data_IF_752199960674
#
_entry.id   IF_752199960674
#
_cell.length_a   1.000
_cell.length_b   1.000
_cell.length_c   1.000
_cell.angle_alpha   90.00
_cell.angle_beta   90.00
_cell.angle_gamma   90.00
#
_symmetry.space_group_name_H-M   'P 1'
#
loop_
_entity.id
_entity.type
_entity.pdbx_description
1 polymer ?
#
# COMPACT_ATOMS: atom_id res chain seq x y z
N UNK A 1 7.84 -17.23 29.16
CA UNK A 1 7.63 -16.07 28.10
C UNK A 1 7.99 -14.96 28.58
N UNK A 2 8.23 -14.09 29.55
CA UNK A 2 8.74 -13.03 30.13
C UNK A 2 10.13 -12.56 29.44
N UNK A 3 11.13 -13.57 29.24
CA UNK A 3 12.14 -13.55 29.13
C UNK A 3 12.68 -13.10 27.37
N UNK A 4 11.85 -13.32 26.65
CA UNK A 4 11.66 -13.15 25.04
C UNK A 4 11.49 -11.82 25.08
N UNK A 5 10.80 -11.01 25.84
CA UNK A 5 10.17 -9.33 25.26
C UNK A 5 11.80 -8.73 25.61
N UNK A 6 12.53 -9.09 26.24
CA UNK A 6 13.97 -8.36 26.71
C UNK A 6 14.63 -8.40 25.67
N UNK A 7 15.18 -9.69 24.99
CA UNK A 7 15.77 -10.10 23.81
C UNK A 7 15.43 -8.92 22.95
N UNK A 8 14.83 -8.66 22.29
CA UNK A 8 14.20 -7.70 21.49
C UNK A 8 15.38 -6.16 21.59
N UNK A 9 15.13 -5.90 23.06
CA UNK A 9 15.91 -4.49 23.57
C UNK A 9 17.45 -4.42 23.48
N UNK A 10 18.21 -5.39 23.36
CA UNK A 10 19.51 -6.07 23.46
C UNK A 10 20.38 -6.16 21.76
N UNK A 11 19.47 -6.66 20.79
CA UNK A 11 19.56 -7.05 19.63
C UNK A 11 19.62 -5.61 18.72
N UNK A 12 20.11 -4.41 19.09
CA UNK A 12 20.56 -3.43 18.33
C UNK A 12 21.59 -3.68 16.74
N UNK A 13 21.31 -4.64 15.98
CA UNK A 13 22.15 -5.40 15.12
C UNK A 13 21.61 -4.88 13.73
N UNK A 14 20.13 -3.94 13.99
CA UNK A 14 19.48 -4.08 12.42
C UNK A 14 18.42 -2.45 12.99
N UNK A 15 19.52 -1.75 12.36
CA UNK A 15 18.61 0.24 11.92
C UNK A 15 18.55 0.11 10.74
N UNK A 16 17.12 -0.66 10.95
CA UNK A 16 16.59 -0.68 9.67
C UNK A 16 16.35 0.89 8.47
N UNK A 17 16.65 1.93 8.83
CA UNK A 17 16.81 2.93 8.52
C UNK A 17 15.44 3.82 9.20
N UNK A 18 15.03 5.34 8.99
CA UNK A 18 13.83 5.83 9.97
C UNK A 18 12.84 5.65 9.31
N UNK A 19 11.77 6.25 9.93
CA UNK A 19 10.35 6.37 9.21
C UNK A 19 10.02 7.15 8.21
N UNK A 20 11.09 8.00 7.99
CA UNK A 20 10.80 9.02 6.54
C UNK A 20 11.45 8.48 5.29
N UNK A 21 12.16 7.77 5.82
CA UNK A 21 12.83 6.82 4.61
C UNK A 21 12.21 5.86 4.29
N UNK A 22 11.42 4.91 5.13
CA UNK A 22 10.81 3.80 4.73
C UNK A 22 9.16 4.40 4.15
N UNK A 23 8.99 5.50 4.34
CA UNK A 23 7.63 6.16 3.55
C UNK A 23 8.19 6.54 2.67
N UNK A 24 9.10 7.01 2.14
CA UNK A 24 9.83 7.02 0.45
C UNK A 24 9.81 6.11 -0.23
N UNK A 25 10.12 4.59 0.91
CA UNK A 25 10.28 3.54 0.32
C UNK A 25 9.17 3.16 -0.17
N UNK A 26 8.22 3.16 0.37
CA UNK A 26 6.97 2.85 0.55
C UNK A 26 6.23 2.96 -1.13
N UNK A 27 6.48 4.22 -1.09
CA UNK A 27 5.83 6.00 -2.18
C UNK A 27 6.27 5.63 -3.29
N UNK A 28 7.63 4.99 -3.28
CA UNK A 28 8.46 4.15 -4.35
C UNK A 28 8.11 2.77 -5.08
N UNK A 29 7.78 2.07 -4.13
CA UNK A 29 7.14 0.81 -4.33
C UNK A 29 5.69 0.96 -4.73
N UNK A 30 4.44 1.89 -4.30
CA UNK A 30 3.23 2.23 -4.88
C UNK A 30 3.31 2.62 -6.52
N UNK A 31 4.03 3.66 -6.48
CA UNK A 31 4.60 4.13 -7.94
C UNK A 31 5.37 2.90 -9.15
N UNK A 32 5.90 2.16 -8.64
CA UNK A 32 6.90 1.09 -9.09
C UNK A 32 5.84 -0.07 -9.69
N UNK A 33 4.77 -0.69 -8.93
CA UNK A 33 3.69 -1.15 -9.02
C UNK A 33 2.51 -0.68 -10.17
N UNK A 34 2.30 0.12 -10.11
CA UNK A 34 1.19 0.55 -11.60
C UNK A 34 2.46 0.79 -12.52
N UNK A 35 3.23 0.96 -12.47
CA UNK A 35 4.48 1.13 -13.76
C UNK A 35 4.53 -0.98 -14.01
N UNK A 36 4.76 -1.40 -13.02
CA UNK A 36 4.50 -2.63 -13.66
C UNK A 36 3.25 -3.46 -13.88
N UNK A 37 2.28 -2.72 -13.46
CA UNK A 37 1.20 -3.26 -13.58
C UNK A 37 0.62 -2.54 -15.49
N UNK A 38 0.78 -1.52 -15.37
CA UNK A 38 1.17 -1.02 -16.97
C UNK A 38 1.60 -2.04 -18.20
N UNK A 39 3.03 -2.34 -17.99
CA UNK A 39 4.01 -3.14 -18.55
C UNK A 39 3.26 -4.52 -18.50
N UNK A 40 2.92 -5.13 -17.26
CA UNK A 40 2.48 -6.61 -17.27
C UNK A 40 1.09 -6.42 -18.36
N UNK A 41 0.09 -5.82 -18.54
CA UNK A 41 -0.90 -6.00 -19.34
C UNK A 41 -0.92 -5.22 -20.71
N UNK A 42 -0.09 -4.72 -20.77
CA UNK A 42 -0.14 -3.80 -21.96
C UNK A 42 -1.46 -2.60 -21.55
N UNK A 43 -1.05 -2.29 -20.80
CA UNK A 43 -1.93 -1.23 -20.31
C UNK A 43 -3.74 -1.24 -20.60
N UNK A 44 -3.97 -2.60 -20.48
CA UNK A 44 -5.72 -3.30 -20.31
C UNK A 44 -5.63 -3.82 -19.01
N UNK A 45 -6.80 -3.51 -18.90
CA UNK A 45 -7.37 -4.16 -17.10
C UNK A 45 -7.72 -5.39 -17.35
N UNK A 46 -8.01 -6.13 -18.47
CA UNK A 46 -7.95 -7.34 -18.59
C UNK A 46 -9.80 -7.40 -18.15
N UNK A 47 -10.48 -9.13 -17.89
CA UNK A 47 -11.68 -9.27 -17.60
C UNK A 47 -11.45 -10.12 -16.30
N UNK A 48 -13.00 -9.86 -15.90
CA UNK A 48 -13.28 -10.75 -14.44
C UNK A 48 -12.28 -10.58 -13.31
N UNK A 49 -11.63 -11.57 -12.73
CA UNK A 49 -10.91 -11.36 -11.83
C UNK A 49 -9.56 -10.40 -11.97
N UNK A 50 -9.03 -10.08 -13.12
CA UNK A 50 -8.05 -9.42 -13.98
C UNK A 50 -8.59 -7.98 -13.70
N UNK A 51 -9.32 -7.51 -13.72
CA UNK A 51 -9.87 -6.32 -13.76
C UNK A 51 -10.44 -6.61 -12.37
N UNK A 52 -10.97 -6.68 -11.85
CA UNK A 52 -11.26 -6.65 -10.06
C UNK A 52 -9.62 -6.32 -9.65
N UNK A 53 -8.39 -7.21 -9.78
CA UNK A 53 -7.52 -7.42 -9.70
C UNK A 53 -6.57 -6.12 -9.67
N UNK A 54 -6.62 -5.64 -11.07
CA UNK A 54 -5.83 -3.96 -11.39
C UNK A 54 -6.73 -2.65 -10.84
N UNK A 55 -7.97 -3.14 -11.20
CA UNK A 55 -8.74 -1.80 -10.43
C UNK A 55 -8.65 -2.03 -8.52
N UNK A 56 -8.25 -2.82 -8.45
CA UNK A 56 -8.05 -2.55 -6.61
C UNK A 56 -6.29 -1.85 -6.40
N UNK A 57 -5.44 -2.98 -7.12
CA UNK A 57 -4.08 -2.11 -7.37
C UNK A 57 -4.28 -0.38 -7.32
N UNK A 58 -4.78 -0.32 -8.73
CA UNK A 58 -5.10 1.12 -9.05
C UNK A 58 -5.83 2.19 -7.93
N UNK A 59 -6.82 1.34 -6.73
CA UNK A 59 -7.69 1.96 -6.16
C UNK A 59 -6.94 2.34 -4.91
N UNK A 60 -6.42 0.80 -4.41
CA UNK A 60 -5.06 1.36 -3.33
C UNK A 60 -4.54 1.85 -3.56
N UNK A 61 -3.54 2.25 -4.26
CA UNK A 61 -1.87 3.29 -4.89
C UNK A 61 -3.09 4.74 -5.11
N UNK A 62 -4.11 5.05 -5.53
CA UNK A 62 -4.84 6.34 -5.63
C UNK A 62 -5.07 6.79 -4.04
N UNK A 63 -5.79 5.89 -3.37
CA UNK A 63 -5.71 6.09 -2.18
C UNK A 63 -4.23 6.47 -0.99
N UNK A 64 -3.23 5.47 -1.01
CA UNK A 64 -2.48 6.18 -0.38
C UNK A 64 -1.39 7.23 -1.24
N UNK A 65 -1.91 7.32 -2.06
CA UNK A 65 -1.19 8.80 -2.84
C UNK A 65 -2.08 10.31 -2.09
N UNK A 66 -3.17 9.81 -2.28
CA UNK A 66 -3.87 10.69 -1.66
C UNK A 66 -3.47 10.78 0.23
N UNK A 67 -3.49 9.66 0.83
CA UNK A 67 -3.04 9.93 2.42
C UNK A 67 -1.79 10.58 2.75
N UNK A 68 -0.76 10.14 1.71
CA UNK A 68 0.62 10.70 1.37
C UNK A 68 0.23 12.41 1.36
N UNK A 69 -0.35 12.90 0.12
CA UNK A 69 -0.54 14.33 0.00
C UNK A 69 -1.48 15.13 1.88
N UNK A 70 -1.83 14.17 2.17
CA UNK A 70 -2.65 15.06 3.55
C UNK A 70 -1.77 15.25 4.42
N UNK A 71 -0.92 14.31 4.45
CA UNK A 71 0.06 14.12 5.33
C UNK A 71 1.38 15.52 4.97
N UNK A 72 1.46 15.25 3.90
CA UNK A 72 2.11 16.76 3.40
C UNK A 72 1.92 18.00 3.39
N UNK A 73 0.23 18.41 3.38
CA UNK A 73 -0.43 19.39 3.30
C UNK A 73 -0.67 19.39 4.55
N UNK A 74 -0.59 18.91 5.86
CA UNK A 74 -1.27 19.06 6.59
C UNK A 74 -0.78 20.82 7.39
N UNK A 75 0.08 21.42 7.03
CA UNK A 75 0.35 22.69 7.82
C UNK A 75 -0.78 23.61 6.66
N UNK A 76 -1.05 22.97 5.41
CA UNK A 76 -1.80 24.36 4.61
C UNK A 76 -3.26 24.20 5.17
N UNK A 77 -4.06 23.13 5.86
CA UNK A 77 -5.04 22.62 5.66
C UNK A 77 -5.65 23.02 6.83
N UNK A 78 -6.94 23.62 7.17
CA UNK A 78 -7.69 23.73 8.38
C UNK A 78 -7.74 22.78 9.29
N UNK A 79 -7.32 22.59 10.60
CA UNK A 79 -6.50 21.56 11.42
C UNK A 79 -7.76 20.49 11.50
N UNK A 80 -9.19 21.19 11.62
CA UNK A 80 -10.29 19.68 11.56
C UNK A 80 -10.25 19.49 10.25
N UNK A 81 -10.35 19.56 9.14
CA UNK A 81 -10.44 19.38 7.74
C UNK A 81 -9.63 18.13 7.49
N UNK A 82 -8.14 18.47 7.63
CA UNK A 82 -7.13 17.86 7.40
C UNK A 82 -7.26 16.17 7.80
N UNK A 83 -7.81 16.47 9.53
CA UNK A 83 -7.45 15.49 10.43
C UNK A 83 -8.67 14.04 9.78
N UNK A 84 -9.93 14.70 9.42
CA UNK A 84 -11.20 13.82 8.93
C UNK A 84 -10.32 13.38 8.03
N UNK A 85 -10.32 14.18 6.82
CA UNK A 85 -9.53 13.91 5.28
C UNK A 85 -8.54 12.76 5.47
N UNK A 86 -7.63 12.83 6.51
CA UNK A 86 -6.34 12.04 6.38
C UNK A 86 -6.88 10.03 6.99
N UNK A 87 -7.59 10.51 7.98
CA UNK A 87 -8.56 9.85 8.86
C UNK A 87 -9.01 8.53 7.17
N UNK A 88 -9.87 9.33 6.72
CA UNK A 88 -10.49 9.00 5.92
C UNK A 88 -9.83 7.95 4.69
N UNK A 89 -8.77 8.43 4.15
CA UNK A 89 -7.92 8.28 3.32
C UNK A 89 -6.93 7.48 3.56
N UNK A 90 -6.46 7.41 4.96
CA UNK A 90 -5.67 6.38 5.70
C UNK A 90 -6.24 4.97 5.68
N UNK A 91 -7.92 5.15 5.93
CA UNK A 91 -8.60 3.99 6.44
C UNK A 91 -8.89 3.25 4.59
N UNK A 92 -9.31 4.05 3.39
CA UNK A 92 -9.68 3.76 2.71
C UNK A 92 -8.38 2.44 2.23
N UNK A 93 -7.16 3.00 2.26
CA UNK A 93 -6.01 2.61 1.26
C UNK A 93 -5.93 1.00 2.32
N UNK A 94 -6.21 1.27 3.95
CA UNK A 94 -5.86 -0.04 4.32
C UNK A 94 -6.83 -1.05 4.08
N UNK A 95 -8.34 -0.52 3.55
CA UNK A 95 -9.46 -1.51 3.77
C UNK A 95 -8.89 -2.02 2.06
N UNK A 96 -8.37 -1.39 1.52
CA UNK A 96 -8.77 -1.62 -0.20
C UNK A 96 -7.51 -2.53 -0.13
N UNK A 97 -6.34 -2.52 0.71
CA UNK A 97 -5.17 -3.56 0.92
C UNK A 97 -5.91 -4.94 0.95
N UNK A 98 -7.10 -5.27 1.69
CA UNK A 98 -8.11 -6.46 1.70
C UNK A 98 -8.08 -7.62 1.04
N UNK A 99 -8.38 -7.25 -0.50
CA UNK A 99 -9.03 -7.59 -1.54
C UNK A 99 -7.80 -8.21 -2.30
N UNK A 100 -6.57 -7.06 -1.99
CA UNK A 100 -5.50 -7.18 -3.15
C UNK A 100 -4.87 -8.83 -2.80
N UNK A 101 -4.64 -9.40 -1.59
CA UNK A 101 -3.95 -10.25 -1.41
C UNK A 101 -5.24 -11.88 -1.95
N UNK A 102 -5.99 -11.53 -1.59
CA UNK A 102 -7.18 -12.76 -2.17
C UNK A 102 -7.06 -12.67 -4.22
N UNK A 103 -7.40 -11.71 -4.55
CA UNK A 103 -7.68 -11.32 -5.59
C UNK A 103 -5.97 -11.55 -6.79
N UNK A 104 -4.55 -11.65 -5.60
CA UNK A 104 -3.75 -12.00 -6.49
C UNK A 104 -3.42 -13.70 -6.44
N UNK A 105 -3.82 -13.87 -5.39
CA UNK A 105 -3.77 -15.61 -4.97
C UNK A 105 -4.54 -16.40 -5.80
N UNK A 106 -5.59 -15.57 -6.26
CA UNK A 106 -6.40 -16.50 -7.40
C UNK A 106 -5.68 -15.96 -8.76
N UNK A 107 -5.45 -15.18 -9.66
CA UNK A 107 -5.07 -14.52 -10.44
C UNK A 107 -3.15 -15.71 -10.75
N UNK A 108 -2.55 -16.38 -9.72
CA UNK A 108 -1.46 -16.73 -9.91
C UNK A 108 -1.51 -18.36 -9.65
N UNK A 109 -2.72 -18.39 -8.74
CA UNK A 109 -3.78 -19.90 -9.23
C UNK A 109 -3.79 -20.31 -10.68
N UNK A 110 -4.96 -19.74 -11.20
CA UNK A 110 -5.64 -20.24 -12.41
C UNK A 110 -4.51 -20.30 -13.14
N UNK A 111 -3.45 -19.62 -12.93
CA UNK A 111 -2.00 -19.69 -14.33
C UNK A 111 -1.26 -21.29 -14.16
N UNK A 112 -1.47 -21.97 -12.80
CA UNK A 112 -1.25 -23.35 -12.81
C UNK A 112 -2.34 -24.31 -12.89
N UNK A 113 -3.38 -24.06 -12.96
CA UNK A 113 -4.72 -24.53 -13.11
C UNK A 113 -5.25 -25.27 -14.93
N UNK A 114 -4.89 -24.62 -15.54
CA UNK A 114 -4.48 -24.46 -17.19
C UNK A 114 -3.69 -24.81 -17.50
#
# INVERSE_FOLDING_TARGET
LLGLLGLRKRVKAVRFGDFAAWRLVHVVLGAAALAVLLLHTGGRLGHGLNAALALTLIGLTVAGGLAGMTIGREHAVAVRSGRRLRRLTTNLHIAALWPLPVLLVFHILKFYWY
#
